data_IF_642698920735
#
_entry.id   IF_642698920735
#
_cell.length_a   1.000
_cell.length_b   1.000
_cell.length_c   1.000
_cell.angle_alpha   90.00
_cell.angle_beta   90.00
_cell.angle_gamma   90.00
#
_symmetry.space_group_name_H-M   'P 1'
#
loop_
_entity.id
_entity.type
_entity.pdbx_description
1 polymer ?
#
# COMPACT_ATOMS: atom_id res chain seq x y z
N UNK A 1 73.53 5.88 41.72
CA UNK A 1 74.75 6.67 42.47
C UNK A 1 74.41 8.49 42.32
N UNK A 2 74.45 8.45 43.58
CA UNK A 2 74.47 10.33 44.05
C UNK A 2 73.22 11.28 43.76
N UNK A 3 71.92 10.97 44.47
CA UNK A 3 71.34 12.51 44.98
C UNK A 3 72.19 13.85 44.64
N UNK A 4 71.03 14.34 44.25
CA UNK A 4 71.44 16.24 44.45
C UNK A 4 70.59 16.96 44.83
N UNK A 5 70.29 16.70 46.54
CA UNK A 5 69.44 17.92 46.95
C UNK A 5 70.15 19.42 47.28
N UNK A 6 69.44 20.60 46.94
CA UNK A 6 70.33 21.51 47.40
C UNK A 6 69.10 22.71 48.05
N UNK A 7 68.66 23.47 49.38
CA UNK A 7 67.86 24.08 49.93
C UNK A 7 67.88 25.44 49.44
N UNK A 8 66.59 25.79 49.76
CA UNK A 8 65.97 27.54 50.71
C UNK A 8 66.01 28.75 49.08
N UNK A 9 65.26 29.25 49.11
CA UNK A 9 64.98 30.72 50.47
C UNK A 9 63.64 30.45 50.52
N UNK A 10 62.73 30.92 51.47
CA UNK A 10 61.19 31.44 51.69
C UNK A 10 61.29 32.63 51.74
N UNK A 11 59.97 33.13 51.38
CA UNK A 11 59.07 34.06 51.68
C UNK A 11 57.76 34.06 51.76
N UNK A 12 57.37 34.11 53.27
CA UNK A 12 55.52 34.00 53.44
C UNK A 12 55.05 35.29 53.00
N UNK A 13 53.88 35.21 52.16
CA UNK A 13 52.91 36.73 52.00
C UNK A 13 51.66 35.76 52.09
N UNK A 14 51.10 35.83 53.04
CA UNK A 14 49.67 35.79 53.03
C UNK A 14 48.75 36.79 53.32
N UNK A 15 48.05 36.91 51.83
CA UNK A 15 47.25 38.07 51.66
C UNK A 15 45.72 36.87 51.25
N UNK A 16 44.88 37.20 52.04
CA UNK A 16 43.58 37.01 51.88
C UNK A 16 43.02 38.18 51.29
N UNK A 17 42.63 38.52 50.11
CA UNK A 17 41.62 39.49 49.48
C UNK A 17 40.77 38.92 49.17
N UNK A 18 39.78 38.89 50.01
CA UNK A 18 38.46 39.15 49.46
C UNK A 18 38.24 39.41 48.18
N UNK A 19 36.77 38.95 47.33
CA UNK A 19 35.94 39.25 46.72
C UNK A 19 36.02 40.36 45.16
N UNK A 20 35.86 39.10 44.30
CA UNK A 20 34.82 39.26 43.00
C UNK A 20 34.33 38.35 42.94
N UNK A 21 33.41 37.19 43.46
CA UNK A 21 32.43 36.69 42.70
C UNK A 21 31.78 37.17 41.87
N UNK A 22 32.50 37.47 40.37
CA UNK A 22 31.30 37.66 39.70
C UNK A 22 30.38 36.91 39.45
N UNK A 23 29.46 37.06 39.92
CA UNK A 23 28.01 36.86 39.82
C UNK A 23 27.47 37.11 38.35
N UNK A 24 28.06 36.54 37.06
CA UNK A 24 27.40 36.97 36.40
C UNK A 24 25.78 36.61 36.15
N UNK A 25 24.74 37.50 36.81
CA UNK A 25 23.87 36.88 36.57
C UNK A 25 23.24 36.26 35.07
N UNK A 26 23.09 35.08 34.77
CA UNK A 26 22.39 35.01 33.97
C UNK A 26 21.08 35.02 34.08
N UNK A 27 20.83 36.35 33.83
CA UNK A 27 19.00 36.82 33.47
C UNK A 27 18.82 35.66 32.41
N UNK A 28 18.40 34.51 33.07
CA UNK A 28 17.86 33.53 32.39
C UNK A 28 16.47 34.40 31.73
N UNK A 29 15.86 35.24 30.84
CA UNK A 29 15.07 35.46 30.29
C UNK A 29 13.93 34.55 30.45
N UNK A 30 13.39 33.97 31.17
CA UNK A 30 12.36 32.94 31.07
C UNK A 30 11.22 33.59 29.78
N UNK A 31 11.82 32.32 28.71
CA UNK A 31 11.59 32.53 27.80
C UNK A 31 9.79 32.92 27.70
N UNK A 32 8.90 33.52 27.36
CA UNK A 32 7.95 33.59 27.35
C UNK A 32 7.40 32.59 26.78
N UNK A 33 6.79 31.33 27.08
CA UNK A 33 6.04 30.55 26.49
C UNK A 33 4.77 30.81 26.20
N UNK A 34 4.35 30.03 25.20
CA UNK A 34 2.61 30.31 24.42
C UNK A 34 2.44 29.22 23.82
N UNK A 35 0.43 28.72 24.00
CA UNK A 35 0.57 27.51 23.20
C UNK A 35 0.03 28.05 21.90
N UNK A 36 -0.08 27.00 20.85
CA UNK A 36 -0.25 27.33 19.45
C UNK A 36 -1.18 26.11 19.28
N UNK A 37 -2.17 26.47 18.64
CA UNK A 37 -3.08 25.43 18.16
C UNK A 37 -3.13 25.24 16.14
N UNK A 38 -3.13 24.43 16.51
CA UNK A 38 -3.43 23.52 14.80
C UNK A 38 -4.84 23.15 14.47
N UNK A 39 -5.53 23.65 14.07
CA UNK A 39 -7.06 23.70 14.03
C UNK A 39 -7.08 22.66 12.69
N UNK A 40 -6.13 22.71 11.52
CA UNK A 40 -6.21 22.28 10.11
C UNK A 40 -5.07 22.41 10.10
N UNK A 41 -3.82 21.32 9.49
CA UNK A 41 -2.69 21.63 8.79
C UNK A 41 -2.64 20.30 8.05
N UNK A 42 -3.03 21.02 6.44
CA UNK A 42 -3.34 19.70 5.00
C UNK A 42 -2.44 20.45 3.88
N UNK A 43 -1.33 19.65 3.21
CA UNK A 43 -0.76 19.62 1.98
C UNK A 43 -0.96 18.98 0.94
N UNK A 44 -1.12 19.06 -0.24
CA UNK A 44 -0.98 18.41 -1.43
C UNK A 44 0.16 18.52 -2.25
N UNK A 45 0.46 17.47 -2.91
CA UNK A 45 1.70 17.60 -3.49
C UNK A 45 1.33 17.23 -5.21
N UNK A 46 1.69 18.46 -5.77
CA UNK A 46 1.49 18.21 -7.12
C UNK A 46 2.75 18.03 -8.40
N UNK A 47 2.71 17.67 -9.56
CA UNK A 47 4.23 17.69 -10.35
C UNK A 47 4.27 19.08 -11.15
N UNK A 48 2.62 19.00 -12.09
CA UNK A 48 2.64 20.41 -12.78
C UNK A 48 1.04 20.68 -13.33
N UNK A 49 0.45 20.19 -12.76
CA UNK A 49 -0.90 20.50 -12.57
C UNK A 49 -1.76 20.33 -11.18
N UNK A 50 -1.59 21.58 -10.47
CA UNK A 50 -2.24 22.07 -9.20
C UNK A 50 -4.18 21.14 -8.84
N UNK A 51 -4.38 20.91 -9.60
CA UNK A 51 -5.77 20.46 -9.71
C UNK A 51 -5.79 18.68 -9.83
N UNK A 52 -4.51 18.19 -10.21
CA UNK A 52 -4.12 16.73 -9.80
C UNK A 52 -3.25 16.57 -8.42
N UNK A 53 -3.01 17.81 -7.52
CA UNK A 53 -2.70 17.70 -6.53
C UNK A 53 -3.20 16.56 -5.69
N UNK A 54 -2.24 15.72 -4.68
CA UNK A 54 -2.41 14.18 -3.93
C UNK A 54 -2.43 14.88 -3.14
N UNK A 55 -2.88 13.83 -1.89
CA UNK A 55 -2.99 14.17 -0.47
C UNK A 55 -2.05 12.88 0.10
N UNK A 56 -1.27 13.52 1.52
CA UNK A 56 -0.90 12.65 2.24
C UNK A 56 -0.98 11.90 3.28
N UNK A 57 -1.58 10.94 3.26
CA UNK A 57 -3.03 10.40 4.33
C UNK A 57 -1.89 9.70 4.85
N UNK A 58 -2.11 9.10 6.49
CA UNK A 58 -2.04 7.56 6.69
C UNK A 58 -0.32 8.05 6.99
N UNK A 59 0.32 9.16 6.99
CA UNK A 59 1.61 9.25 6.94
C UNK A 59 2.19 9.97 8.69
N UNK A 60 3.15 9.48 9.00
CA UNK A 60 4.05 9.80 10.29
C UNK A 60 4.30 11.45 9.90
N UNK A 61 3.74 12.08 11.11
CA UNK A 61 4.25 13.24 10.87
C UNK A 61 5.04 13.86 12.21
N UNK A 62 6.19 14.92 11.99
CA UNK A 62 7.08 15.73 13.48
C UNK A 62 6.91 17.03 13.38
N UNK A 63 6.40 17.74 14.44
CA UNK A 63 6.15 19.11 14.29
C UNK A 63 7.38 19.44 14.96
N UNK A 64 8.26 20.80 14.47
CA UNK A 64 9.31 20.96 15.15
C UNK A 64 9.48 22.43 15.11
N UNK A 65 10.62 23.49 16.33
CA UNK A 65 10.70 24.49 15.74
C UNK A 65 12.49 24.97 16.04
N UNK A 66 13.07 25.74 15.45
CA UNK A 66 14.45 25.53 15.76
C UNK A 66 14.52 26.69 16.87
N UNK A 67 15.56 26.61 17.83
CA UNK A 67 15.65 27.35 19.06
C UNK A 67 16.64 28.33 18.85
N UNK A 68 17.14 29.67 19.59
CA UNK A 68 17.78 30.77 19.52
C UNK A 68 19.44 29.89 19.20
N UNK A 69 19.69 28.71 19.68
CA UNK A 69 20.63 27.93 19.41
C UNK A 69 21.08 27.32 17.95
N UNK A 70 19.97 27.25 17.51
CA UNK A 70 20.32 26.45 16.52
C UNK A 70 19.48 25.10 16.34
N UNK A 71 19.02 24.59 17.42
CA UNK A 71 18.64 23.16 17.75
C UNK A 71 17.16 23.22 17.96
N UNK A 72 17.31 22.15 16.81
CA UNK A 72 15.67 21.65 16.86
C UNK A 72 15.10 20.91 17.52
N UNK A 73 13.60 21.41 18.65
CA UNK A 73 12.84 20.83 19.36
C UNK A 73 11.50 20.09 18.89
N UNK A 74 10.92 19.04 19.46
CA UNK A 74 10.20 18.55 18.84
C UNK A 74 9.29 19.11 19.65
N UNK A 75 7.43 19.35 19.25
CA UNK A 75 6.58 19.99 20.00
C UNK A 75 5.25 18.70 19.63
N UNK A 76 5.48 18.12 18.76
CA UNK A 76 4.38 17.22 18.46
C UNK A 76 4.82 15.89 17.52
N UNK A 77 4.20 14.82 17.70
CA UNK A 77 4.31 13.56 16.67
C UNK A 77 2.62 12.98 16.24
N UNK A 78 2.69 11.98 15.43
CA UNK A 78 1.78 11.75 14.89
C UNK A 78 1.44 11.42 13.54
N UNK A 79 0.30 11.03 12.92
CA UNK A 79 -0.43 10.66 12.04
C UNK A 79 -1.26 11.07 11.20
N UNK A 80 -1.22 11.67 10.00
CA UNK A 80 -2.06 12.26 9.45
C UNK A 80 -3.47 11.44 9.65
N UNK A 81 -4.61 12.44 9.41
CA UNK A 81 -5.76 11.78 8.56
C UNK A 81 -5.87 10.75 7.38
N UNK A 82 -7.22 9.80 6.93
CA UNK A 82 -6.97 9.55 5.56
C UNK A 82 -7.18 10.63 4.46
N UNK A 83 -7.44 12.22 4.97
CA UNK A 83 -7.56 13.46 3.92
C UNK A 83 -6.11 13.86 4.03
N UNK A 84 -5.13 13.40 4.77
CA UNK A 84 -3.66 13.45 5.03
C UNK A 84 -3.39 15.12 5.58
N UNK A 85 -4.49 15.31 6.56
CA UNK A 85 -4.47 16.21 7.75
C UNK A 85 -4.33 16.25 8.86
N UNK A 86 -3.49 17.02 9.61
CA UNK A 86 -3.19 17.31 11.07
C UNK A 86 -4.04 18.17 11.36
N UNK A 87 -5.46 17.43 12.59
CA UNK A 87 -6.62 17.91 12.87
C UNK A 87 -6.44 18.52 14.65
N UNK A 88 -6.95 19.74 15.13
CA UNK A 88 -6.92 19.54 16.16
C UNK A 88 -5.51 19.43 17.51
N UNK A 89 -4.64 20.02 17.11
CA UNK A 89 -3.22 19.41 17.69
C UNK A 89 -2.95 20.81 18.08
N UNK A 90 -2.49 20.49 19.79
CA UNK A 90 -1.97 21.76 20.14
C UNK A 90 -0.76 21.58 20.99
N UNK A 91 -0.07 22.52 20.51
CA UNK A 91 1.76 22.65 20.59
C UNK A 91 1.69 23.50 22.04
N UNK A 92 2.64 22.98 23.14
CA UNK A 92 2.37 23.29 24.31
C UNK A 92 3.93 24.15 24.35
N UNK A 93 4.27 25.09 25.19
CA UNK A 93 5.74 25.65 25.85
C UNK A 93 6.76 25.97 24.52
N UNK A 94 5.98 26.78 23.14
CA UNK A 94 6.59 27.29 22.39
C UNK A 94 7.09 28.64 22.72
N UNK A 95 8.69 28.60 22.70
CA UNK A 95 8.62 30.05 23.08
C UNK A 95 8.28 30.99 22.40
N UNK A 96 7.89 32.25 23.16
CA UNK A 96 7.52 33.59 22.21
C UNK A 96 8.42 34.21 20.83
N UNK A 97 9.69 34.29 21.16
CA UNK A 97 10.74 34.09 20.35
C UNK A 97 10.55 33.24 18.75
N UNK A 98 9.90 31.98 18.75
CA UNK A 98 9.94 31.30 17.78
C UNK A 98 8.40 31.70 17.06
N UNK A 99 9.24 32.08 15.59
CA UNK A 99 7.99 32.33 14.74
C UNK A 99 7.56 32.04 13.92
N UNK A 100 8.28 30.43 13.70
CA UNK A 100 7.53 29.23 13.06
C UNK A 100 7.79 27.85 13.19
N UNK A 101 6.77 27.08 13.04
CA UNK A 101 7.22 25.47 12.88
C UNK A 101 7.58 24.66 11.60
N UNK A 102 8.11 23.54 11.35
CA UNK A 102 8.40 22.69 10.45
C UNK A 102 7.83 21.75 10.85
N UNK A 103 6.79 21.37 10.11
CA UNK A 103 5.89 20.06 9.52
C UNK A 103 6.79 18.67 8.84
N UNK A 104 7.20 17.78 9.37
CA UNK A 104 7.84 16.64 8.76
C UNK A 104 7.13 15.95 8.39
N UNK A 105 6.93 15.18 7.49
CA UNK A 105 6.29 13.98 7.07
C UNK A 105 7.17 13.09 6.52
N UNK A 106 6.84 11.92 7.08
CA UNK A 106 7.24 10.28 6.34
C UNK A 106 6.13 9.73 5.39
N UNK A 107 6.63 9.45 4.44
CA UNK A 107 5.33 8.94 3.58
C UNK A 107 5.29 7.34 4.17
N UNK A 108 4.18 6.81 5.23
CA UNK A 108 3.22 5.59 5.62
C UNK A 108 3.72 6.46 7.24
N UNK A 109 4.06 4.49 7.99
CA UNK A 109 4.30 4.55 9.51
C UNK A 109 4.59 3.07 9.67
N UNK A 110 4.73 2.67 10.73
CA UNK A 110 5.27 1.76 11.18
C UNK A 110 4.00 0.71 11.24
N UNK A 111 3.19 1.03 11.05
CA UNK A 111 1.66 -0.44 11.27
C UNK A 111 1.50 -0.49 9.74
N UNK A 112 1.43 0.23 8.65
CA UNK A 112 1.53 -0.43 7.24
C UNK A 112 3.09 -0.87 6.22
N UNK A 113 3.88 0.32 6.95
CA UNK A 113 5.13 0.15 6.15
C UNK A 113 5.49 1.81 5.61
N UNK A 114 6.55 2.12 4.59
CA UNK A 114 6.92 2.94 4.04
C UNK A 114 6.97 3.04 2.72
N UNK A 115 6.61 4.36 2.08
CA UNK A 115 7.51 4.22 0.74
C UNK A 115 9.40 4.70 0.92
N UNK A 116 10.18 4.14 -0.05
CA UNK A 116 11.39 4.32 0.37
C UNK A 116 11.85 4.47 -1.38
N UNK A 117 12.78 5.32 -0.99
CA UNK A 117 13.74 5.71 -2.44
C UNK A 117 14.39 4.10 -2.93
N UNK A 118 15.65 4.11 -3.33
CA UNK A 118 16.40 3.47 -4.30
C UNK A 118 17.45 2.58 -3.22
N UNK A 119 17.81 3.99 -2.36
CA UNK A 119 19.02 4.23 -1.38
C UNK A 119 17.92 3.36 0.19
N UNK A 120 16.85 3.55 0.86
CA UNK A 120 16.47 2.48 1.44
C UNK A 120 15.90 3.71 2.70
N UNK A 121 16.37 4.85 2.12
CA UNK A 121 15.64 5.95 2.91
C UNK A 121 14.07 6.66 2.58
N UNK A 122 13.15 6.35 3.81
CA UNK A 122 11.85 7.12 3.57
C UNK A 122 11.84 8.36 2.90
N UNK A 123 10.84 8.37 1.92
CA UNK A 123 10.26 9.58 0.73
C UNK A 123 9.63 10.45 2.72
N UNK A 124 11.13 11.49 2.72
CA UNK A 124 10.44 12.52 3.64
C UNK A 124 10.09 13.92 3.14
N UNK A 125 9.28 14.81 3.40
CA UNK A 125 9.04 16.40 3.09
C UNK A 125 8.75 17.59 4.55
N UNK A 126 9.51 18.05 4.21
CA UNK A 126 9.85 19.60 5.46
C UNK A 126 8.93 20.75 4.70
N UNK A 127 7.93 21.03 5.71
CA UNK A 127 7.12 22.31 5.38
C UNK A 127 6.97 23.13 6.70
N UNK A 128 7.86 24.54 6.05
CA UNK A 128 7.99 25.46 7.10
C UNK A 128 6.62 26.46 7.01
N UNK A 129 6.15 26.44 8.54
CA UNK A 129 4.67 27.98 8.61
C UNK A 129 4.97 28.19 9.57
N UNK A 130 4.97 29.92 9.48
CA UNK A 130 4.86 31.01 10.35
C UNK A 130 3.61 30.85 11.24
N UNK A 131 3.86 31.31 12.66
CA UNK A 131 3.03 31.29 13.80
C UNK A 131 2.45 32.55 13.42
N UNK A 132 1.14 32.72 13.36
CA UNK A 132 0.20 33.56 13.15
C UNK A 132 0.20 34.48 15.05
N UNK A 133 0.20 35.50 14.89
CA UNK A 133 -0.44 36.39 15.83
C UNK A 133 -1.39 35.67 16.72
N UNK A 134 -2.22 35.45 16.30
CA UNK A 134 -3.01 34.64 17.17
C UNK A 134 -3.22 33.52 17.44
N UNK A 135 -2.19 32.57 17.38
CA UNK A 135 -1.49 31.55 17.73
C UNK A 135 -2.26 30.32 17.34
N UNK A 136 -2.93 30.63 16.39
CA UNK A 136 -4.00 29.44 15.56
C UNK A 136 -3.35 29.35 14.14
N UNK A 137 -3.32 28.37 13.74
CA UNK A 137 -2.68 27.63 12.40
C UNK A 137 -4.19 27.16 11.64
N UNK A 138 -4.82 27.57 10.69
CA UNK A 138 -5.58 26.52 9.97
C UNK A 138 -5.13 26.81 8.10
N UNK A 139 -4.61 25.88 7.93
CA UNK A 139 -3.77 25.85 6.16
C UNK A 139 -3.98 24.91 5.78
N UNK A 140 -4.84 24.99 4.81
CA UNK A 140 -4.83 23.84 3.59
C UNK A 140 -4.04 24.76 2.29
N UNK A 141 -2.90 24.22 1.88
CA UNK A 141 -2.51 24.26 0.70
C UNK A 141 -1.54 22.89 -0.43
N UNK A 142 -1.32 23.74 -1.75
CA UNK A 142 -0.85 22.86 -2.24
C UNK A 142 0.46 23.31 -2.72
N UNK A 143 1.47 21.96 -2.91
CA UNK A 143 2.81 22.55 -3.10
C UNK A 143 3.55 21.84 -4.26
N UNK A 144 4.44 22.04 -4.84
CA UNK A 144 5.05 20.96 -6.03
C UNK A 144 6.18 20.57 -5.47
N UNK A 145 6.86 21.23 -4.72
CA UNK A 145 8.06 21.19 -3.58
C UNK A 145 7.61 20.85 -2.19
N UNK A 146 8.58 19.36 -1.76
CA UNK A 146 8.87 19.08 -0.80
C UNK A 146 10.46 20.01 -0.06
N UNK A 147 10.94 19.72 -1.05
CA UNK A 147 12.56 19.95 -0.76
C UNK A 147 13.79 20.03 -1.56
N UNK A 148 13.47 20.50 -3.32
CA UNK A 148 14.36 20.44 -4.37
C UNK A 148 13.98 21.26 -5.38
N UNK A 149 15.15 22.09 -5.85
CA UNK A 149 15.06 23.05 -7.04
C UNK A 149 14.81 22.17 -8.28
N UNK A 150 15.29 20.74 -8.23
CA UNK A 150 15.64 20.00 -9.27
C UNK A 150 14.13 19.02 -9.81
N UNK A 151 13.73 19.55 -11.12
CA UNK A 151 12.72 19.22 -12.03
C UNK A 151 12.10 17.51 -12.02
N UNK A 152 13.21 16.79 -12.02
CA UNK A 152 12.57 15.33 -11.88
C UNK A 152 12.96 15.18 -10.52
N UNK A 153 12.94 15.43 -9.59
CA UNK A 153 12.50 15.15 -7.82
C UNK A 153 11.30 15.89 -7.84
N UNK A 154 10.91 15.86 -8.55
CA UNK A 154 9.15 16.75 -8.39
C UNK A 154 8.21 15.78 -8.65
N UNK A 155 8.72 15.32 -9.97
CA UNK A 155 7.48 13.88 -10.46
C UNK A 155 7.84 12.28 -9.93
N UNK A 156 9.13 12.38 -9.06
CA UNK A 156 9.99 11.51 -8.34
C UNK A 156 8.81 11.68 -6.91
N UNK A 157 8.65 12.95 -6.28
CA UNK A 157 7.87 13.22 -4.85
C UNK A 157 6.44 12.73 -5.10
N UNK A 158 5.85 13.20 -6.35
CA UNK A 158 4.55 13.12 -6.94
C UNK A 158 4.30 11.94 -7.10
N UNK A 159 4.78 11.15 -7.76
CA UNK A 159 4.31 9.60 -8.14
C UNK A 159 4.43 8.96 -6.50
N UNK A 160 6.04 9.06 -5.55
CA UNK A 160 5.75 8.45 -4.72
C UNK A 160 4.78 8.54 -3.20
N UNK A 161 4.16 10.26 -3.46
CA UNK A 161 2.95 10.51 -2.68
C UNK A 161 1.83 9.97 -3.49
N UNK A 162 1.78 9.74 -4.70
CA UNK A 162 0.47 8.99 -5.02
C UNK A 162 0.45 7.56 -4.85
N UNK A 163 1.83 6.56 -4.80
CA UNK A 163 2.08 5.69 -4.40
C UNK A 163 1.30 5.37 -3.38
N UNK A 164 2.13 6.33 -1.94
CA UNK A 164 1.27 6.38 -0.99
C UNK A 164 0.03 6.45 -0.19
N UNK A 165 -0.88 7.46 -1.16
CA UNK A 165 -2.16 7.57 -0.96
C UNK A 165 -2.67 6.43 -1.39
N UNK A 166 -2.79 5.34 -2.68
CA UNK A 166 -3.21 4.91 -3.51
C UNK A 166 -2.95 3.15 -2.27
N UNK A 167 -2.05 3.49 -1.42
CA UNK A 167 -1.60 2.34 -0.58
C UNK A 167 -2.22 2.08 0.60
N UNK A 168 -2.87 3.88 1.01
CA UNK A 168 -3.88 3.57 2.19
C UNK A 168 -5.27 3.22 1.32
N UNK A 169 -5.59 3.64 0.48
CA UNK A 169 -6.74 3.25 -0.09
C UNK A 169 -7.01 1.62 -0.57
N UNK A 170 -5.76 0.85 -0.84
CA UNK A 170 -5.57 -0.40 -1.01
C UNK A 170 -6.00 -1.26 0.10
N UNK A 171 -5.71 -0.81 1.15
CA UNK A 171 -6.01 -0.84 2.68
C UNK A 171 -7.54 -0.85 3.24
N UNK A 172 -7.81 0.02 3.10
CA UNK A 172 -9.41 0.22 3.36
C UNK A 172 -10.22 -0.08 2.23
N UNK A 173 -10.09 -0.17 1.07
CA UNK A 173 -10.70 -1.23 -0.32
C UNK A 173 -11.09 -2.72 0.38
N UNK A 174 -9.66 -3.22 1.16
CA UNK A 174 -9.62 -4.58 1.75
C UNK A 174 -10.20 -4.39 2.34
N UNK A 175 -10.01 -3.64 3.83
CA UNK A 175 -11.00 -3.72 4.89
C UNK A 175 -12.34 -3.50 4.74
N UNK A 176 -12.96 -2.81 3.61
CA UNK A 176 -14.53 -2.87 3.56
C UNK A 176 -14.62 -3.82 2.81
N UNK A 177 -14.14 -4.78 2.16
CA UNK A 177 -14.47 -5.79 1.62
C UNK A 177 -14.96 -6.91 2.45
N UNK A 178 -13.73 -6.66 3.45
CA UNK A 178 -14.12 -7.71 4.57
C UNK A 178 -15.22 -7.77 5.74
N UNK A 179 -15.16 -6.30 6.10
CA UNK A 179 -16.29 -5.87 7.05
C UNK A 179 -17.67 -6.25 6.12
N UNK A 180 -17.47 -5.73 4.62
CA UNK A 180 -18.75 -6.14 3.74
C UNK A 180 -19.55 -7.78 4.28
N UNK A 181 -18.10 -8.46 3.98
CA UNK A 181 -18.54 -10.08 3.94
C UNK A 181 -19.20 -10.81 5.53
N UNK A 182 -18.48 -9.73 6.24
CA UNK A 182 -18.54 -10.36 7.49
C UNK A 182 -20.26 -10.07 8.02
N UNK A 183 -20.51 -9.80 7.58
CA UNK A 183 -22.18 -9.25 8.13
C UNK A 183 -23.09 -10.75 7.72
N UNK A 184 -22.38 -10.86 6.66
CA UNK A 184 -22.79 -12.78 5.60
C UNK A 184 -22.41 -14.08 6.25
N UNK A 185 -21.06 -13.78 6.61
CA UNK A 185 -20.02 -15.03 6.34
C UNK A 185 -18.94 -15.08 8.22
N UNK A 186 -20.16 -15.06 9.20
CA UNK A 186 -19.53 -14.38 10.47
C UNK A 186 -18.06 -15.26 10.70
N UNK A 187 -17.82 -16.65 9.80
CA UNK A 187 -16.33 -17.51 10.29
C UNK A 187 -15.22 -16.72 9.45
N UNK A 188 -15.53 -16.03 8.79
CA UNK A 188 -13.95 -14.82 8.25
C UNK A 188 -13.54 -14.54 9.56
N UNK A 189 -12.33 -14.69 9.39
CA UNK A 189 -11.59 -14.42 10.27
C UNK A 189 -11.08 -12.78 10.26
N UNK A 190 -10.66 -12.16 11.41
CA UNK A 190 -9.87 -10.98 11.21
C UNK A 190 -8.57 -11.36 10.52
N UNK A 191 -7.88 -10.35 9.58
CA UNK A 191 -7.17 -10.28 8.30
C UNK A 191 -6.50 -9.12 8.45
N UNK A 192 -5.35 -9.18 9.60
CA UNK A 192 -4.74 -7.78 9.36
C UNK A 192 -3.12 -7.89 9.26
N UNK A 193 -3.02 -7.44 7.71
CA UNK A 193 -1.28 -7.22 6.99
C UNK A 193 -0.63 -6.75 7.73
N UNK A 194 0.87 -7.68 8.07
CA UNK A 194 1.83 -7.13 8.42
C UNK A 194 2.63 -5.92 7.70
N UNK A 195 2.99 -4.98 8.17
CA UNK A 195 3.86 -3.98 7.60
C UNK A 195 4.77 -4.44 6.34
N UNK A 196 4.54 -3.83 5.33
CA UNK A 196 5.75 -4.03 4.56
C UNK A 196 5.88 -2.66 3.45
N UNK A 197 7.37 -2.29 3.33
CA UNK A 197 8.00 -1.09 3.00
C UNK A 197 7.60 -1.22 1.11
N UNK A 198 7.40 -0.10 0.24
CA UNK A 198 7.10 -0.26 -0.90
C UNK A 198 8.63 0.59 -1.24
N UNK A 199 9.55 0.18 -2.47
CA UNK A 199 9.99 1.06 -3.10
C UNK A 199 10.33 1.89 -4.14
N UNK A 200 10.23 2.92 -4.75
CA UNK A 200 9.91 3.57 -5.80
C UNK A 200 11.22 4.71 -6.13
N UNK A 201 11.92 4.79 -7.09
CA UNK A 201 12.39 5.94 -7.48
C UNK A 201 12.99 6.29 -8.95
N UNK A 202 12.60 7.06 -9.83
CA UNK A 202 12.73 7.40 -11.28
C UNK A 202 14.48 6.71 -11.47
N UNK A 203 14.15 6.24 -12.56
CA UNK A 203 15.32 5.57 -13.11
C UNK A 203 16.02 3.94 -12.51
N UNK A 204 15.39 4.25 -10.89
CA UNK A 204 15.26 2.92 -10.37
C UNK A 204 14.36 1.53 -11.12
N UNK A 205 15.05 0.52 -11.43
CA UNK A 205 13.97 -0.50 -12.05
C UNK A 205 13.84 0.01 -13.02
N UNK A 206 13.93 0.54 -14.19
CA UNK A 206 13.36 1.09 -15.49
C UNK A 206 13.48 0.56 -16.23
N UNK A 207 12.02 0.39 -16.87
CA UNK A 207 11.37 -0.55 -17.49
C UNK A 207 10.96 -2.13 -17.38
N UNK A 208 11.49 -2.50 -15.91
CA UNK A 208 11.28 -3.91 -14.95
C UNK A 208 10.06 -3.26 -14.67
N UNK A 209 8.94 -4.63 -14.74
CA UNK A 209 7.87 -4.83 -14.00
C UNK A 209 8.09 -4.72 -12.35
N UNK A 210 6.56 -4.32 -12.23
CA UNK A 210 6.79 -4.21 -10.47
C UNK A 210 6.70 -5.73 -9.76
N UNK A 211 6.99 -5.92 -8.65
CA UNK A 211 7.16 -7.26 -7.80
C UNK A 211 7.50 -7.14 -6.40
N UNK A 212 6.87 -8.10 -5.81
CA UNK A 212 7.21 -8.49 -4.57
C UNK A 212 8.45 -9.52 -4.16
N UNK A 213 9.24 -9.21 -3.17
CA UNK A 213 10.44 -9.84 -3.52
C UNK A 213 9.98 -10.28 -1.72
N UNK A 214 10.03 -11.62 -1.66
CA UNK A 214 10.12 -12.54 -0.50
C UNK A 214 11.23 -12.30 0.57
N UNK A 215 12.21 -12.53 0.00
CA UNK A 215 13.79 -11.92 0.74
C UNK A 215 14.42 -10.92 0.11
N UNK A 216 13.72 -9.84 0.12
CA UNK A 216 13.81 -8.27 -0.24
C UNK A 216 14.93 -8.33 -1.81
N UNK A 217 14.40 -7.20 -2.50
CA UNK A 217 14.94 -6.93 -4.27
C UNK A 217 16.55 -6.85 -3.96
N UNK A 218 17.03 -6.51 -2.58
CA UNK A 218 18.16 -6.00 -1.96
C UNK A 218 18.82 -7.58 -1.73
N UNK A 219 18.65 -8.65 -1.72
CA UNK A 219 19.15 -9.77 -0.61
C UNK A 219 19.32 -9.79 0.60
N UNK A 220 18.77 -8.69 1.50
CA UNK A 220 18.73 -8.23 2.83
C UNK A 220 18.08 -9.68 3.82
N UNK A 221 17.48 -10.14 3.01
CA UNK A 221 16.06 -11.45 3.90
C UNK A 221 14.61 -10.54 4.35
N UNK A 222 14.73 -9.32 4.33
CA UNK A 222 13.89 -8.59 4.35
C UNK A 222 12.33 -8.27 3.13
N UNK A 223 11.65 -9.00 3.78
CA UNK A 223 10.48 -8.45 2.23
C UNK A 223 10.25 -7.17 2.16
N UNK A 224 9.84 -7.06 0.84
CA UNK A 224 9.83 -5.63 0.04
C UNK A 224 9.08 -5.90 -1.10
N UNK A 225 8.55 -4.59 -1.41
CA UNK A 225 7.53 -4.24 -2.50
C UNK A 225 8.45 -3.18 -3.49
N UNK A 226 8.80 -3.44 -4.68
CA UNK A 226 9.45 -2.88 -5.67
C UNK A 226 8.16 -2.77 -6.53
N UNK A 227 7.93 -1.30 -7.09
CA UNK A 227 7.56 -0.81 -8.15
C UNK A 227 8.28 -0.07 -9.42
N UNK A 228 8.29 -1.10 -10.08
CA UNK A 228 9.05 -0.35 -11.33
C UNK A 228 9.10 0.73 -12.01
N UNK A 229 9.90 1.58 -12.60
CA UNK A 229 9.92 2.96 -13.08
C UNK A 229 9.24 2.68 -14.70
N UNK A 230 9.15 3.58 -15.29
CA UNK A 230 8.67 3.73 -16.38
C UNK A 230 9.25 4.71 -17.40
N UNK A 231 9.52 4.51 -18.41
CA UNK A 231 10.46 5.55 -19.14
C UNK A 231 9.43 6.90 -19.55
N UNK A 232 8.41 6.98 -19.67
CA UNK A 232 7.17 7.64 -19.77
C UNK A 232 6.67 7.85 -18.40
N UNK A 233 6.41 9.59 -17.94
CA UNK A 233 5.31 9.36 -16.71
C UNK A 233 4.44 9.59 -16.86
N UNK A 234 4.07 9.51 -18.34
CA UNK A 234 2.49 9.29 -18.45
C UNK A 234 2.05 7.73 -18.57
N UNK A 235 2.83 6.76 -18.12
CA UNK A 235 2.32 5.71 -17.95
C UNK A 235 1.61 5.38 -16.56
N UNK A 236 2.54 6.35 -15.61
CA UNK A 236 2.20 6.46 -14.38
C UNK A 236 0.55 6.65 -14.32
N UNK A 237 -0.36 6.14 -14.50
CA UNK A 237 -2.00 6.27 -14.42
C UNK A 237 -2.41 6.22 -13.02
N UNK A 238 -3.51 6.41 -12.90
CA UNK A 238 -4.41 6.21 -11.54
C UNK A 238 -4.36 4.60 -11.47
N UNK A 239 -4.77 3.97 -12.75
CA UNK A 239 -5.02 2.76 -12.61
C UNK A 239 -3.85 1.61 -12.79
N UNK A 240 -2.53 2.22 -13.34
CA UNK A 240 -1.31 1.74 -13.24
C UNK A 240 -1.15 1.37 -11.82
N UNK A 241 -0.92 2.85 -11.07
CA UNK A 241 -0.47 2.66 -9.68
C UNK A 241 -1.23 2.10 -8.86
N UNK A 242 -3.23 2.28 -8.66
CA UNK A 242 -4.08 1.54 -8.18
C UNK A 242 -3.70 0.14 -8.62
N UNK A 243 -3.99 -0.49 -9.47
CA UNK A 243 -3.51 -2.33 -10.10
C UNK A 243 -2.01 -2.80 -9.34
N UNK A 244 -0.93 -2.29 -9.89
CA UNK A 244 0.40 -2.34 -9.26
C UNK A 244 0.49 -2.53 -7.91
N UNK A 245 -0.37 -1.37 -6.48
CA UNK A 245 0.13 -1.31 -5.30
C UNK A 245 -0.71 -2.41 -4.17
N UNK A 246 -1.73 -2.79 -5.48
CA UNK A 246 -2.87 -3.77 -4.90
C UNK A 246 -2.17 -4.95 -5.08
N UNK A 247 -1.98 -5.55 -6.41
CA UNK A 247 -1.48 -6.42 -6.93
C UNK A 247 -0.03 -6.80 -6.15
N UNK A 248 1.09 -6.28 -5.92
CA UNK A 248 2.31 -6.53 -5.15
C UNK A 248 1.77 -6.73 -3.52
N UNK A 249 0.83 -5.65 -2.91
CA UNK A 249 0.58 -5.99 -1.25
C UNK A 249 -0.47 -7.63 -1.25
N UNK A 250 -1.26 -7.66 -2.21
CA UNK A 250 -1.72 -9.29 -2.36
C UNK A 250 -0.85 -10.49 -2.09
N UNK A 251 0.13 -10.39 -2.85
CA UNK A 251 1.53 -11.00 -2.55
C UNK A 251 1.71 -11.33 -1.91
N UNK A 252 1.92 -9.98 -1.18
CA UNK A 252 2.60 -10.14 0.28
C UNK A 252 1.68 -10.58 1.45
N UNK A 253 0.32 -10.54 1.26
CA UNK A 253 -0.68 -11.16 2.44
C UNK A 253 -0.59 -12.52 1.67
N UNK A 254 -0.55 -13.31 0.41
CA UNK A 254 -0.60 -14.17 0.34
C UNK A 254 0.69 -15.10 1.20
N UNK A 255 1.19 -14.43 0.86
CA UNK A 255 2.80 -15.37 1.71
C UNK A 255 2.53 -15.14 3.03
N UNK A 256 2.39 -14.31 3.79
CA UNK A 256 1.76 -14.38 5.59
C UNK A 256 0.91 -15.38 5.43
N UNK A 257 0.13 -15.49 5.12
CA UNK A 257 -1.24 -16.56 5.53
C UNK A 257 -1.19 -17.70 4.99
N UNK A 258 -0.70 -18.16 3.72
CA UNK A 258 -1.00 -19.45 3.07
C UNK A 258 0.27 -20.19 2.55
N UNK A 259 1.75 -19.13 2.73
CA UNK A 259 2.99 -19.32 2.29
C UNK A 259 3.20 -19.49 0.54
N UNK A 260 2.09 -18.72 0.14
CA UNK A 260 2.13 -18.36 -1.37
C UNK A 260 3.08 -17.06 -1.95
N UNK A 261 4.14 -17.47 -1.48
CA UNK A 261 5.26 -16.29 -2.20
C UNK A 261 4.71 -16.46 -4.03
N UNK A 262 4.95 -14.75 -4.07
CA UNK A 262 4.99 -15.23 -5.67
C UNK A 262 5.31 -16.39 -6.76
N UNK A 263 5.20 -16.19 -8.26
CA UNK A 263 6.11 -16.85 -8.82
C UNK A 263 6.34 -16.33 -10.36
N UNK A 264 7.71 -16.98 -10.89
CA UNK A 264 8.11 -16.26 -12.53
C UNK A 264 7.15 -16.72 -13.11
N UNK A 265 6.76 -15.95 -14.01
CA UNK A 265 5.92 -16.35 -15.34
C UNK A 265 6.20 -15.33 -16.59
N UNK A 266 6.03 -15.79 -17.42
CA UNK A 266 6.90 -14.60 -18.52
C UNK A 266 5.93 -13.56 -19.03
N UNK A 267 4.24 -13.91 -18.87
CA UNK A 267 3.08 -12.68 -19.22
C UNK A 267 1.91 -13.23 -18.61
N UNK A 268 0.85 -12.12 -18.55
CA UNK A 268 -0.41 -13.02 -17.96
C UNK A 268 -1.23 -14.19 -18.31
N UNK A 269 -0.51 -13.75 -20.19
CA UNK A 269 -1.51 -14.67 -21.30
C UNK A 269 -0.48 -15.90 -21.36
N UNK A 270 0.33 -16.45 -21.10
CA UNK A 270 1.42 -17.52 -21.26
C UNK A 270 0.91 -18.39 -19.94
N UNK A 271 0.97 -19.82 -21.00
CA UNK A 271 0.66 -20.61 -20.35
C UNK A 271 1.73 -21.17 -19.48
N UNK A 272 1.47 -21.61 -18.23
CA UNK A 272 2.27 -21.77 -17.14
C UNK A 272 2.01 -23.44 -16.51
N UNK A 273 2.95 -24.12 -16.93
CA UNK A 273 3.10 -25.20 -16.81
C UNK A 273 3.14 -25.50 -15.26
N UNK A 274 3.13 -24.77 -14.33
CA UNK A 274 3.04 -24.94 -12.98
C UNK A 274 1.80 -24.57 -12.55
N UNK A 275 0.59 -25.02 -12.51
CA UNK A 275 -0.78 -24.10 -12.42
C UNK A 275 -0.63 -22.84 -10.81
N UNK A 276 -0.17 -23.79 -10.17
CA UNK A 276 0.19 -22.68 -8.85
C UNK A 276 0.39 -21.59 -9.24
N UNK A 277 1.54 -20.94 -10.21
CA UNK A 277 1.98 -19.99 -10.74
C UNK A 277 0.69 -19.23 -11.00
N UNK A 278 -0.33 -19.65 -12.71
CA UNK A 278 -1.58 -19.18 -12.47
C UNK A 278 -2.39 -18.52 -11.17
N UNK A 279 -2.75 -19.75 -10.34
CA UNK A 279 -3.43 -19.40 -9.44
C UNK A 279 -2.93 -18.00 -8.36
N UNK A 280 -1.70 -18.30 -8.28
CA UNK A 280 -1.29 -16.94 -7.19
C UNK A 280 -1.12 -15.61 -7.68
N UNK A 281 -0.79 -15.56 -8.96
CA UNK A 281 -0.50 -14.59 -9.91
C UNK A 281 -1.84 -13.79 -10.06
N UNK A 282 -2.94 -15.00 -10.42
CA UNK A 282 -4.40 -14.46 -11.20
C UNK A 282 -5.60 -14.05 -9.43
N UNK A 283 -4.92 -14.42 -8.56
CA UNK A 283 -5.38 -13.45 -7.58
C UNK A 283 -5.44 -12.16 -7.30
N UNK A 284 -3.49 -12.24 -7.55
CA UNK A 284 -2.89 -10.60 -7.30
C UNK A 284 -3.70 -9.77 -8.11
N UNK A 285 -3.91 -10.30 -9.73
CA UNK A 285 -4.55 -9.43 -10.75
C UNK A 285 -5.61 -9.15 -10.51
N UNK A 286 -6.77 -10.57 -10.21
CA UNK A 286 -7.79 -9.94 -9.70
C UNK A 286 -8.00 -8.84 -8.63
N UNK A 287 -7.45 -9.04 -7.38
CA UNK A 287 -7.41 -7.71 -6.10
C UNK A 287 -7.16 -6.66 -6.91
N UNK A 288 -6.14 -6.42 -7.86
CA UNK A 288 -5.19 -5.12 -8.71
C UNK A 288 -6.46 -4.55 -9.25
N UNK A 289 -6.95 -5.74 -10.11
CA UNK A 289 -7.87 -4.92 -11.12
C UNK A 289 -9.51 -4.43 -10.48
N UNK A 290 -9.87 -4.81 -9.11
CA UNK A 290 -11.32 -5.22 -8.68
C UNK A 290 -10.59 -3.61 -8.05
N UNK A 291 -9.75 -3.17 -7.28
CA UNK A 291 -9.33 -2.08 -6.76
C UNK A 291 -9.20 -0.48 -7.55
N UNK A 292 -8.86 -0.94 -9.36
CA UNK A 292 -7.91 -0.10 -10.00
C UNK A 292 -9.77 0.28 -10.66
N UNK A 293 -10.34 -0.59 -11.25
CA UNK A 293 -11.41 -0.35 -11.85
C UNK A 293 -12.93 -0.30 -11.32
N UNK A 294 -13.18 -0.19 -9.41
CA UNK A 294 -13.81 -0.61 -8.69
C UNK A 294 -14.80 -1.54 -9.35
N UNK A 295 -14.60 -2.57 -9.05
CA UNK A 295 -15.24 -3.86 -9.63
C UNK A 295 -15.44 -4.00 -11.01
N UNK A 296 -15.40 -3.00 -11.99
CA UNK A 296 -15.59 -3.40 -13.00
C UNK A 296 -14.59 -4.04 -14.09
N UNK A 297 -15.02 -5.34 -14.55
CA UNK A 297 -13.82 -5.79 -15.97
C UNK A 297 -14.94 -6.07 -16.92
N UNK A 298 -16.36 -5.66 -17.37
CA UNK A 298 -16.94 -6.35 -17.85
C UNK A 298 -16.87 -5.85 -19.60
N UNK A 299 -15.66 -5.47 -19.75
CA UNK A 299 -14.96 -5.12 -21.42
C UNK A 299 -14.03 -5.91 -21.58
N UNK A 300 -13.74 -6.61 -20.52
CA UNK A 300 -12.96 -8.15 -21.05
C UNK A 300 -13.08 -9.12 -20.11
N UNK A 301 -14.45 -9.18 -20.01
CA UNK A 301 -14.99 -10.20 -19.43
C UNK A 301 -14.71 -11.79 -20.34
N UNK A 302 -15.46 -11.74 -21.33
CA UNK A 302 -15.21 -12.68 -22.36
C UNK A 302 -14.13 -12.97 -23.11
N UNK A 303 -12.85 -12.82 -22.54
CA UNK A 303 -11.20 -12.64 -23.09
C UNK A 303 -10.90 -14.06 -22.64
N UNK A 304 -11.31 -14.97 -21.79
CA UNK A 304 -10.88 -16.34 -21.56
C UNK A 304 -11.97 -17.44 -22.65
N UNK A 305 -13.08 -16.74 -23.04
CA UNK A 305 -14.40 -16.98 -23.32
C UNK A 305 -14.73 -17.33 -25.27
N UNK A 306 -14.11 -16.49 -25.53
CA UNK A 306 -14.01 -15.95 -27.07
C UNK A 306 -12.22 -15.84 -27.40
N UNK A 307 -12.39 -16.31 -29.32
CA UNK A 307 -11.52 -16.19 -30.22
C UNK A 307 -11.83 -15.69 -31.40
N UNK A 308 -11.74 -13.88 -31.34
CA UNK A 308 -12.17 -13.46 -32.66
C UNK A 308 -11.06 -13.67 -33.73
N UNK A 309 -10.23 -14.52 -34.27
CA UNK A 309 -9.51 -14.55 -35.17
C UNK A 309 -9.84 -15.94 -36.18
N UNK A 310 -9.67 -17.19 -34.94
CA UNK A 310 -9.88 -18.68 -35.54
C UNK A 310 -10.54 -19.54 -35.11
N UNK A 311 -11.59 -19.29 -34.35
CA UNK A 311 -12.26 -20.13 -33.38
C UNK A 311 -12.06 -20.92 -32.40
N UNK A 312 -10.71 -20.66 -31.68
CA UNK A 312 -9.82 -21.23 -30.95
C UNK A 312 -9.19 -20.27 -30.15
N UNK A 313 -9.99 -20.51 -29.14
CA UNK A 313 -9.71 -19.09 -27.49
C UNK A 313 -8.31 -19.65 -26.86
N UNK A 314 -7.05 -18.76 -26.66
CA UNK A 314 -6.30 -18.95 -26.60
C UNK A 314 -5.88 -19.01 -25.10
N UNK A 315 -6.54 -18.91 -24.11
CA UNK A 315 -7.19 -18.89 -22.49
C UNK A 315 -8.11 -19.72 -22.14
N UNK A 316 -9.06 -20.22 -23.11
CA UNK A 316 -10.13 -21.08 -22.57
C UNK A 316 -9.71 -22.10 -21.82
N UNK A 317 -9.71 -22.57 -20.84
CA UNK A 317 -9.33 -24.19 -20.31
C UNK A 317 -8.01 -24.44 -20.04
N UNK A 318 -7.33 -23.12 -20.12
CA UNK A 318 -5.73 -23.35 -20.30
C UNK A 318 -4.89 -22.48 -19.27
N UNK A 319 -4.01 -23.28 -18.32
CA UNK A 319 -3.74 -22.47 -17.32
C UNK A 319 -2.74 -21.11 -17.44
N UNK A 320 -3.52 -19.86 -17.10
CA UNK A 320 -2.66 -18.62 -17.27
C UNK A 320 -3.01 -17.95 -16.50
N UNK A 321 -1.93 -17.01 -15.89
CA UNK A 321 -2.52 -15.88 -14.60
C UNK A 321 -4.37 -15.26 -15.24
N UNK A 322 -4.55 -14.76 -16.27
CA UNK A 322 -5.08 -14.39 -16.66
C UNK A 322 -7.04 -14.96 -16.64
N UNK A 323 -6.91 -16.13 -17.52
CA UNK A 323 -7.77 -17.01 -16.79
C UNK A 323 -8.42 -17.37 -15.09
N UNK A 324 -7.41 -17.59 -14.51
CA UNK A 324 -7.31 -17.49 -13.08
C UNK A 324 -8.23 -16.79 -12.62
N UNK A 325 -7.70 -14.97 -13.12
CA UNK A 325 -8.71 -13.85 -12.74
C UNK A 325 -9.93 -13.58 -12.88
N UNK A 326 -10.18 -14.03 -14.52
CA UNK A 326 -11.65 -14.28 -15.05
C UNK A 326 -12.53 -15.28 -14.11
N UNK A 327 -12.12 -15.70 -14.46
CA UNK A 327 -12.91 -16.88 -13.55
C UNK A 327 -13.52 -16.55 -11.55
N UNK A 328 -12.28 -15.75 -11.56
CA UNK A 328 -12.73 -15.00 -10.27
C UNK A 328 -13.63 -13.97 -10.09
N UNK A 329 -13.58 -13.57 -11.46
CA UNK A 329 -14.81 -12.29 -11.88
C UNK A 329 -15.26 -12.63 -12.24
N UNK A 330 -15.92 -13.58 -13.21
CA UNK A 330 -17.45 -14.30 -13.09
C UNK A 330 -17.91 -14.67 -11.36
N UNK A 331 -17.02 -15.24 -10.63
CA UNK A 331 -18.14 -15.85 -9.24
C UNK A 331 -18.18 -14.50 -8.81
N UNK A 332 -17.38 -13.18 -8.62
CA UNK A 332 -17.59 -11.70 -7.89
C UNK A 332 -19.18 -10.95 -9.11
N UNK A 333 -18.98 -11.21 -10.02
CA UNK A 333 -19.66 -10.06 -10.97
C UNK A 333 -21.47 -10.28 -10.92
N UNK A 334 -22.12 -9.52 -11.02
CA UNK A 334 -23.56 -10.07 -11.35
C UNK A 334 -24.21 -9.79 -12.48
N UNK A 335 -23.80 -9.02 -13.37
CA UNK A 335 -24.45 -8.77 -14.59
C UNK A 335 -22.94 -8.92 -15.50
N UNK A 336 -23.11 -10.39 -16.09
CA UNK A 336 -22.58 -10.88 -17.04
C UNK A 336 -22.61 -10.25 -18.49
N UNK A 337 -21.57 -9.62 -18.83
CA UNK A 337 -21.66 -9.11 -20.18
C UNK A 337 -21.52 -10.04 -21.64
N UNK A 338 -22.55 -10.32 -22.42
CA UNK A 338 -22.37 -11.64 -23.29
C UNK A 338 -22.27 -13.04 -22.86
N UNK A 339 -21.96 -13.31 -21.32
CA UNK A 339 -21.75 -14.63 -21.07
C UNK A 339 -23.17 -15.06 -20.79
N UNK A 340 -22.92 -16.17 -20.55
CA UNK A 340 -24.46 -17.31 -20.07
C UNK A 340 -23.98 -17.84 -18.02
N UNK A 341 -23.04 -17.16 -17.24
CA UNK A 341 -23.54 -17.22 -15.73
C UNK A 341 -25.02 -16.98 -15.68
N UNK A 342 -24.98 -17.52 -14.44
CA UNK A 342 -25.86 -16.78 -13.28
C UNK A 342 -25.61 -17.23 -11.92
N UNK A 343 -24.07 -16.92 -11.86
CA UNK A 343 -24.00 -17.17 -10.08
C UNK A 343 -22.78 -16.41 -9.43
N UNK A 344 -22.96 -15.89 -8.32
CA UNK A 344 -21.95 -14.93 -8.18
C UNK A 344 -21.94 -15.34 -6.70
N UNK A 345 -20.95 -15.51 -5.65
CA UNK A 345 -20.11 -16.28 -4.53
C UNK A 345 -21.33 -16.21 -3.18
N UNK A 346 -22.11 -14.91 -3.57
CA UNK A 346 -23.32 -14.81 -2.64
C UNK A 346 -24.63 -15.16 -2.23
N UNK A 347 -24.73 -15.61 -3.82
CA UNK A 347 -25.74 -15.60 -3.85
C UNK A 347 -27.00 -15.99 -3.12
N UNK A 348 -26.52 -17.49 -2.34
CA UNK A 348 -27.50 -18.44 -1.19
C UNK A 348 -27.23 -17.37 -0.05
N UNK A 349 -26.16 -15.93 0.29
CA UNK A 349 -25.97 -15.44 1.27
C UNK A 349 -26.89 -14.43 1.52
N UNK A 350 -27.11 -13.71 0.06
CA UNK A 350 -27.63 -12.12 0.03
C UNK A 350 -29.03 -12.04 -0.70
N UNK A 351 -29.94 -11.61 -0.26
CA UNK A 351 -30.95 -11.03 -1.11
C UNK A 351 -31.04 -9.60 -0.84
N UNK A 352 -31.43 -8.60 -1.93
CA UNK A 352 -32.10 -7.80 -2.36
C UNK A 352 -30.44 -6.59 -1.87
N UNK A 353 -29.49 -6.73 -2.49
CA UNK A 353 -28.76 -5.80 -2.58
C UNK A 353 -28.76 -4.71 -3.60
N UNK A 354 -27.74 -3.39 -3.47
CA UNK A 354 -27.94 -2.83 -4.86
C UNK A 354 -26.21 -3.83 -5.68
N UNK A 355 -25.71 -3.94 -6.53
CA UNK A 355 -25.22 -4.32 -7.66
C UNK A 355 -23.68 -3.94 -6.80
N UNK A 356 -23.25 -3.07 -6.43
CA UNK A 356 -21.84 -2.42 -6.07
C UNK A 356 -21.73 -2.99 -4.89
N UNK A 357 -22.80 -2.75 -3.78
CA UNK A 357 -22.41 -3.31 -2.76
C UNK A 357 -22.52 -5.01 -2.42
N UNK A 358 -23.09 -5.65 -3.25
CA UNK A 358 -22.85 -7.18 -3.67
C UNK A 358 -21.67 -7.60 -4.16
N UNK A 359 -20.87 -6.94 -5.14
CA UNK A 359 -19.62 -6.79 -5.87
C UNK A 359 -18.85 -6.97 -4.57
N UNK A 360 -18.90 -6.17 -3.64
CA UNK A 360 -17.94 -5.54 -2.70
C UNK A 360 -18.14 -6.66 -1.89
N UNK A 361 -19.31 -7.38 -1.57
CA UNK A 361 -19.44 -8.88 -0.58
C UNK A 361 -18.71 -9.61 -0.90
N UNK A 362 -19.03 -9.98 -2.09
CA UNK A 362 -18.25 -10.90 -2.95
C UNK A 362 -16.52 -10.67 -3.53
N UNK A 363 -16.35 -9.75 -3.43
CA UNK A 363 -14.87 -9.26 -3.31
C UNK A 363 -14.40 -9.86 -1.92
N UNK A 364 -14.97 -9.19 -1.00
CA UNK A 364 -14.96 -9.88 0.51
C UNK A 364 -14.49 -11.23 0.85
N UNK A 365 -15.70 -11.65 0.32
CA UNK A 365 -15.74 -13.54 0.51
C UNK A 365 -14.47 -14.19 -0.37
N UNK A 366 -14.25 -13.67 -1.31
CA UNK A 366 -13.43 -14.18 -2.40
C UNK A 366 -11.84 -13.95 -1.94
N UNK A 367 -11.15 -13.11 -1.10
CA UNK A 367 -10.69 -12.48 -0.85
C UNK A 367 -10.16 -13.22 0.65
N UNK A 368 -11.12 -13.14 1.73
CA UNK A 368 -11.27 -13.67 2.36
C UNK A 368 -10.88 -15.05 2.95
N UNK A 369 -11.88 -15.86 2.10
CA UNK A 369 -11.68 -17.62 1.89
C UNK A 369 -10.02 -17.91 1.30
N UNK A 370 -9.48 -17.12 0.02
CA UNK A 370 -8.17 -17.15 -0.53
C UNK A 370 -7.36 -17.22 0.55
N UNK A 371 -7.19 -16.71 1.46
CA UNK A 371 -6.17 -15.97 2.64
C UNK A 371 -6.52 -17.70 3.40
N UNK A 372 -7.85 -18.09 4.38
CA UNK A 372 -8.15 -18.75 5.49
C UNK A 372 -8.07 -20.19 4.56
N UNK A 373 -8.55 -20.81 3.21
CA UNK A 373 -8.10 -21.67 2.99
C UNK A 373 -7.27 -22.35 2.78
N UNK A 374 -5.71 -21.47 2.70
CA UNK A 374 -4.61 -22.12 2.21
C UNK A 374 -4.39 -22.92 0.94
N UNK A 375 -5.63 -23.36 0.11
CA UNK A 375 -5.51 -23.79 -1.14
C UNK A 375 -4.24 -23.20 -2.14
N UNK A 376 -3.72 -24.11 -2.57
CA UNK A 376 -2.74 -23.71 -3.34
C UNK A 376 -2.71 -23.59 -4.82
N UNK A 377 -3.87 -24.22 -5.39
CA UNK A 377 -4.11 -23.70 -7.00
C UNK A 377 -5.36 -23.33 -6.82
N UNK A 378 -6.08 -23.14 -8.05
CA UNK A 378 -6.91 -22.73 -8.60
C UNK A 378 -8.29 -23.85 -8.49
N UNK A 379 -7.63 -24.84 -8.47
CA UNK A 379 -8.73 -25.72 -8.24
C UNK A 379 -9.55 -26.20 -6.80
N UNK A 380 -8.27 -26.57 -6.03
CA UNK A 380 -8.01 -26.60 -4.97
C UNK A 380 -9.22 -25.32 -4.14
N UNK A 381 -9.18 -24.61 -3.99
CA UNK A 381 -9.94 -23.01 -3.91
C UNK A 381 -11.40 -22.92 -4.42
N UNK A 382 -11.59 -23.47 -5.78
CA UNK A 382 -13.05 -23.77 -6.55
C UNK A 382 -13.88 -24.68 -5.61
N UNK A 383 -13.32 -25.82 -5.38
CA UNK A 383 -13.75 -27.06 -4.71
C UNK A 383 -14.28 -26.64 -3.67
N UNK A 384 -13.10 -25.83 -2.80
CA UNK A 384 -13.72 -24.95 -1.00
C UNK A 384 -14.67 -23.67 -1.32
N UNK A 385 -14.74 -23.16 -2.52
CA UNK A 385 -15.72 -22.63 -2.70
C UNK A 385 -16.89 -23.01 -2.80
N UNK A 386 -17.08 -23.96 -3.99
CA UNK A 386 -18.24 -24.72 -3.94
C UNK A 386 -18.89 -25.50 -2.88
N UNK A 387 -17.83 -26.42 -2.32
CA UNK A 387 -18.48 -26.62 -0.90
C UNK A 387 -18.70 -26.07 0.41
N UNK A 388 -18.84 -24.32 0.34
CA UNK A 388 -18.84 -23.53 1.77
C UNK A 388 -20.58 -22.93 1.06
N UNK A 389 -20.21 -22.46 -0.31
CA UNK A 389 -21.11 -21.74 -1.27
C UNK A 389 -22.29 -21.89 -1.59
N UNK A 390 -21.92 -23.07 -2.17
CA UNK A 390 -23.32 -23.69 -3.46
C UNK A 390 -23.45 -24.50 -2.50
N UNK A 391 -24.74 -24.26 -1.48
CA UNK A 391 -25.93 -24.94 -0.55
C UNK A 391 -26.85 -25.62 -0.80
N UNK A 392 -27.20 -25.59 -2.29
CA UNK A 392 -28.03 -26.20 -2.83
C UNK A 392 -27.88 -26.83 -4.16
N UNK A 393 -28.54 -28.41 -4.84
CA UNK A 393 -28.24 -28.61 -6.30
C UNK A 393 -28.83 -27.70 -7.36
N UNK A 394 -29.06 -27.11 -7.02
CA UNK A 394 -29.00 -25.76 -8.22
C UNK A 394 -27.99 -24.89 -8.05
N UNK A 395 -27.92 -24.40 -7.12
CA UNK A 395 -26.39 -23.76 -6.83
C UNK A 395 -24.99 -24.69 -7.59
N UNK A 396 -25.13 -26.00 -7.20
CA UNK A 396 -24.10 -26.50 -7.58
C UNK A 396 -23.87 -26.53 -8.96
N UNK A 397 -24.95 -26.53 -9.56
CA UNK A 397 -25.29 -26.37 -11.14
C UNK A 397 -24.92 -24.83 -11.81
N UNK A 398 -25.76 -24.09 -11.40
CA UNK A 398 -24.90 -22.87 -11.71
C UNK A 398 -23.17 -22.60 -11.21
N UNK A 399 -23.46 -23.09 -10.09
CA UNK A 399 -21.47 -23.12 -10.01
C UNK A 399 -20.63 -23.68 -11.18
N UNK A 400 -21.45 -25.30 -11.20
CA UNK A 400 -20.36 -25.99 -12.59
C UNK A 400 -20.63 -25.09 -13.73
N UNK A 401 -21.31 -24.16 -14.26
CA UNK A 401 -21.74 -23.21 -15.78
C UNK A 401 -20.53 -22.26 -15.84
N UNK A 402 -20.54 -21.57 -14.44
CA UNK A 402 -19.53 -20.53 -14.47
C UNK A 402 -18.03 -21.61 -14.75
N UNK A 403 -17.57 -22.67 -14.20
CA UNK A 403 -16.49 -23.61 -14.57
C UNK A 403 -16.82 -24.05 -15.93
N UNK A 404 -17.84 -24.16 -16.21
CA UNK A 404 -17.47 -24.72 -17.76
C UNK A 404 -17.62 -23.75 -18.88
N UNK A 405 -17.95 -22.32 -18.90
CA UNK A 405 -17.49 -21.23 -19.97
C UNK A 405 -16.12 -21.18 -19.79
N UNK A 406 -15.60 -20.88 -18.54
CA UNK A 406 -13.84 -21.01 -18.51
C UNK A 406 -13.60 -22.04 -19.16
N UNK A 407 -13.64 -23.18 -19.72
CA UNK A 407 -13.33 -24.35 -19.76
C UNK A 407 -12.44 -25.25 -18.89
N UNK A 408 -13.33 -25.10 -17.75
CA UNK A 408 -12.93 -25.65 -16.20
C UNK A 408 -13.28 -27.21 -16.04
N UNK A 409 -13.01 -28.11 -16.15
CA UNK A 409 -13.45 -29.50 -15.75
C UNK A 409 -14.63 -28.69 -14.44
N UNK A 410 -15.40 -29.76 -13.93
CA UNK A 410 -16.53 -29.93 -12.45
C UNK A 410 -15.82 -29.80 -11.64
N UNK A 411 -14.56 -30.28 -11.25
CA UNK A 411 -13.64 -30.11 -10.35
C UNK A 411 -12.76 -28.56 -10.16
N UNK A 412 -12.60 -27.85 -10.81
CA UNK A 412 -12.23 -26.49 -11.50
C UNK A 412 -10.44 -26.80 -11.95
N UNK A 413 -10.31 -27.84 -12.37
CA UNK A 413 -8.84 -28.15 -13.06
C UNK A 413 -8.90 -27.27 -14.33
N UNK A 414 -7.81 -26.96 -14.96
CA UNK A 414 -7.61 -26.43 -16.59
C UNK A 414 -7.66 -28.01 -17.29
N UNK A 415 -8.39 -28.06 -18.69
CA UNK A 415 -8.28 -29.07 -19.11
C UNK A 415 -7.53 -29.02 -20.77
N UNK A 416 -6.99 -27.63 -20.73
CA UNK A 416 -6.11 -27.51 -22.16
C UNK A 416 -4.47 -27.21 -21.87
N UNK A 417 -3.78 -28.05 -22.31
CA UNK A 417 -2.17 -27.44 -22.60
C UNK A 417 -1.65 -26.45 -23.45
N UNK A 418 -0.57 -26.09 -23.78
CA UNK A 418 0.05 -24.89 -24.16
C UNK A 418 -0.79 -24.99 -26.11
N UNK A 419 -0.72 -26.13 -26.65
CA UNK A 419 -1.13 -26.55 -28.09
C UNK A 419 -2.49 -26.39 -28.22
N UNK A 420 -3.50 -26.58 -27.03
CA UNK A 420 -5.20 -26.63 -26.95
C UNK A 420 -5.28 -28.08 -26.89
N UNK A 421 -4.30 -29.08 -26.42
CA UNK A 421 -4.88 -30.56 -26.57
C UNK A 421 -5.20 -31.05 -25.09
N UNK A 422 -6.25 -31.59 -24.72
CA UNK A 422 -6.77 -31.91 -23.79
C UNK A 422 -5.72 -32.83 -22.49
N UNK A 423 -5.89 -31.81 -21.25
CA UNK A 423 -4.75 -32.42 -20.68
C UNK A 423 -5.33 -33.68 -19.67
N UNK A 424 -4.37 -34.86 -19.37
CA UNK A 424 -4.95 -36.55 -19.00
C UNK A 424 -5.55 -36.13 -17.66
N UNK A 425 -6.48 -36.83 -17.37
CA UNK A 425 -7.60 -36.62 -15.92
C UNK A 425 -8.32 -35.13 -16.22
N UNK A 426 -8.44 -34.59 -17.03
CA UNK A 426 -9.15 -33.48 -17.23
C UNK A 426 -10.74 -33.62 -17.81
N UNK A 427 -11.11 -35.00 -18.15
CA UNK A 427 -12.78 -35.60 -18.48
C UNK A 427 -13.39 -35.85 -16.86
N UNK A 428 -14.65 -35.23 -17.14
CA UNK A 428 -15.17 -35.63 -15.95
C UNK A 428 -15.44 -36.63 -16.00
#
# INVERSE_FOLDING_TARGET
MRLGITWRVASIVMVSIFGCLCSWKMTANADNLRTVQIKNFSVKIYNDDVNLAVTIPDSEYTITYTDSDGVSKTLATGTTDAGGSITNQTLMNVPSGVTQIKVHYSLGNERRGYIRRSDGRIYQFVFTKAIPASNSIDYSGSTRFGNSSVSESYTNNYIASRINDYYMQAESFLKNGLVAAKKYSTDIEDFESAPIDIYYQRGFYLNKGSAFYRNGHDGTGVPDIVLGDRTSVSQFTNHYLMHNVMHEWTHWNMRQTAQLGGGSYTSHYTYNTNFKTSYKEGIALFAGEMFANEYDLRSVDNEVQTDDINGINRLYGKSTNRSAQLVLYDLLDINSNNENEVYNISESLVQNLAEKEREQVNFGLLYAEMMQSKCQTLSEFLQYLQAKYATSADDVLRFQQVLFINGLSTMGNFTLDTDGNTLSGATD
#
